data_IF_031695959206
#
_entry.id   IF_031695959206
#
_cell.length_a   1.000
_cell.length_b   1.000
_cell.length_c   1.000
_cell.angle_alpha   90.00
_cell.angle_beta   90.00
_cell.angle_gamma   90.00
#
_symmetry.space_group_name_H-M   'P 1'
#
loop_
_entity.id
_entity.type
_entity.pdbx_description
1 polymer ?
#
# COMPACT_ATOMS: atom_id res chain seq x y z
N UNK A 1 24.11 -39.46 31.65
CA UNK A 1 22.73 -39.26 33.02
C UNK A 1 22.19 -38.00 32.12
N UNK A 2 20.66 -37.50 31.75
CA UNK A 2 20.33 -36.72 31.14
C UNK A 2 19.97 -35.65 32.13
N UNK A 3 20.12 -34.03 32.16
CA UNK A 3 19.55 -33.53 32.65
C UNK A 3 18.27 -33.31 31.59
N UNK A 4 17.01 -33.04 32.53
CA UNK A 4 15.66 -33.02 31.97
C UNK A 4 15.09 -31.62 32.15
N UNK A 5 14.30 -31.10 31.15
CA UNK A 5 13.35 -29.93 31.20
C UNK A 5 13.95 -28.69 31.72
N UNK A 6 13.76 -27.32 30.30
CA UNK A 6 12.79 -26.46 31.11
C UNK A 6 12.35 -25.87 29.54
N UNK A 7 11.13 -25.96 29.52
CA UNK A 7 10.03 -25.07 28.44
C UNK A 7 10.20 -23.97 28.95
N UNK A 8 10.71 -22.79 28.39
CA UNK A 8 10.22 -21.30 28.53
C UNK A 8 10.12 -20.69 27.15
N UNK A 9 9.12 -20.77 26.61
CA UNK A 9 8.13 -20.00 25.62
C UNK A 9 8.59 -18.42 26.14
N UNK A 10 9.21 -17.96 25.48
CA UNK A 10 8.85 -16.59 25.55
C UNK A 10 9.73 -16.11 24.34
N UNK A 11 9.27 -15.72 23.14
CA UNK A 11 8.41 -14.42 22.29
C UNK A 11 9.29 -13.63 22.79
N UNK A 12 10.27 -13.40 21.59
CA UNK A 12 11.26 -11.83 21.04
C UNK A 12 10.87 -12.24 19.33
N UNK A 13 9.65 -11.93 18.73
CA UNK A 13 9.72 -10.41 18.47
C UNK A 13 10.70 -10.21 17.36
N UNK A 14 11.07 -10.96 16.38
CA UNK A 14 11.53 -10.38 15.04
C UNK A 14 10.46 -10.22 14.31
N UNK A 15 10.31 -9.17 13.70
CA UNK A 15 9.36 -8.61 12.93
C UNK A 15 9.63 -9.71 11.81
N UNK A 16 8.79 -9.94 10.68
CA UNK A 16 8.24 -10.59 9.65
C UNK A 16 8.91 -9.40 8.76
N UNK A 17 9.97 -9.01 7.99
CA UNK A 17 10.07 -8.56 6.91
C UNK A 17 10.45 -9.65 5.71
N UNK A 18 9.45 -10.50 5.54
CA UNK A 18 9.31 -11.08 4.11
C UNK A 18 9.33 -9.74 2.94
N UNK A 19 10.72 -9.24 2.84
CA UNK A 19 11.04 -8.29 1.87
C UNK A 19 11.58 -9.06 0.20
N UNK A 20 10.89 -10.28 0.32
CA UNK A 20 11.07 -11.17 -0.96
C UNK A 20 10.90 -10.23 -2.44
N UNK A 21 11.47 -9.23 -2.57
CA UNK A 21 11.52 -8.24 -4.14
C UNK A 21 12.69 -9.01 -4.76
N UNK A 22 12.25 -10.06 -5.38
CA UNK A 22 13.02 -10.74 -6.30
C UNK A 22 12.36 -11.06 -8.21
N UNK A 23 11.46 -10.09 -8.79
CA UNK A 23 11.97 -9.98 -10.45
C UNK A 23 11.45 -8.77 -10.57
N UNK A 24 13.04 -8.41 -11.75
CA UNK A 24 13.02 -6.90 -12.63
C UNK A 24 11.61 -6.95 -13.65
N UNK A 25 10.55 -5.72 -13.29
CA UNK A 25 9.29 -5.78 -14.04
C UNK A 25 7.72 -6.35 -14.08
N UNK A 26 7.78 -6.53 -12.94
CA UNK A 26 5.88 -6.85 -11.89
C UNK A 26 6.36 -5.42 -11.49
N UNK A 27 5.53 -4.56 -12.17
CA UNK A 27 4.80 -2.91 -11.19
C UNK A 27 4.83 -3.71 -9.84
N UNK A 28 4.92 -3.03 -9.01
CA UNK A 28 5.22 -2.89 -7.70
C UNK A 28 3.98 -2.53 -6.95
N UNK A 29 2.51 -2.99 -6.91
CA UNK A 29 1.12 -2.63 -6.21
C UNK A 29 1.21 -2.06 -5.20
N UNK A 30 2.08 -2.20 -4.21
CA UNK A 30 2.62 -2.18 -2.95
C UNK A 30 2.75 -0.89 -2.56
N UNK A 31 3.89 -0.53 -3.57
CA UNK A 31 4.86 0.52 -3.57
C UNK A 31 3.87 1.81 -4.42
N UNK A 32 3.05 1.35 -5.32
CA UNK A 32 2.24 2.18 -6.03
C UNK A 32 0.95 2.39 -5.05
N UNK A 33 0.54 1.99 -3.87
CA UNK A 33 -0.39 2.07 -3.53
C UNK A 33 0.15 2.88 -2.27
N UNK A 34 1.14 2.96 -2.04
CA UNK A 34 1.85 3.53 -1.12
C UNK A 34 1.99 5.46 -1.83
N UNK A 35 2.60 5.14 -2.90
CA UNK A 35 2.60 6.56 -3.64
C UNK A 35 1.45 7.01 -3.97
N UNK A 36 0.32 6.37 -4.11
CA UNK A 36 -0.85 7.02 -4.56
C UNK A 36 -1.18 7.67 -3.16
N UNK A 37 -1.31 6.41 -1.92
CA UNK A 37 -1.81 7.08 -0.89
C UNK A 37 -0.82 9.06 -0.39
N UNK A 38 0.05 8.55 -0.47
CA UNK A 38 1.20 9.58 -0.56
C UNK A 38 0.80 10.99 -1.09
N UNK A 39 0.42 11.33 -2.24
CA UNK A 39 0.18 11.99 -3.65
C UNK A 39 -0.80 13.14 -3.24
N UNK A 40 -0.29 14.30 -3.78
CA UNK A 40 -1.94 15.26 -4.03
C UNK A 40 -3.19 14.41 -4.04
N UNK A 41 -3.65 13.63 -5.32
CA UNK A 41 -4.72 12.87 -5.60
C UNK A 41 -5.61 12.47 -4.02
N UNK A 42 -4.62 12.10 -3.05
CA UNK A 42 -5.77 11.73 -2.14
C UNK A 42 -6.16 13.67 -0.91
N UNK A 43 -5.47 14.16 -1.57
CA UNK A 43 -5.64 15.56 -1.08
C UNK A 43 -7.11 16.12 -1.24
N UNK A 44 -7.49 17.38 -0.77
CA UNK A 44 -8.88 18.27 -0.85
C UNK A 44 -9.12 18.63 -2.52
N UNK A 45 -8.07 18.77 -3.25
CA UNK A 45 -8.18 19.11 -4.74
C UNK A 45 -9.51 17.97 -5.49
N UNK A 46 -8.98 17.09 -4.62
CA UNK A 46 -9.54 16.10 -5.76
C UNK A 46 -10.82 15.23 -5.14
N UNK A 47 -10.76 16.02 -3.80
CA UNK A 47 -11.90 15.56 -2.59
C UNK A 47 -13.09 15.09 -3.14
N UNK A 48 -13.77 15.59 -4.65
CA UNK A 48 -15.17 15.44 -4.66
C UNK A 48 -15.29 14.75 -5.92
N UNK A 49 -13.67 14.07 -5.88
CA UNK A 49 -14.25 13.06 -7.13
C UNK A 49 -14.26 11.78 -6.40
N UNK A 50 -14.69 10.62 -7.30
CA UNK A 50 -14.68 9.09 -6.78
C UNK A 50 -13.14 8.54 -6.92
N UNK A 51 -13.10 7.87 -6.00
CA UNK A 51 -11.68 7.05 -5.47
C UNK A 51 -11.20 6.34 -7.03
N UNK A 52 -11.74 6.41 -7.72
CA UNK A 52 -11.53 5.28 -9.13
C UNK A 52 -11.57 6.51 -9.96
N UNK A 53 -11.74 7.76 -9.90
CA UNK A 53 -10.97 8.41 -10.96
C UNK A 53 -9.81 8.99 -10.61
N UNK A 54 -9.94 9.45 -9.10
CA UNK A 54 -8.17 9.60 -8.63
C UNK A 54 -7.12 8.61 -9.02
N UNK A 55 -7.31 7.61 -8.80
CA UNK A 55 -6.67 5.96 -9.35
C UNK A 55 -6.28 6.45 -10.72
N UNK A 56 -7.49 6.80 -11.19
CA UNK A 56 -7.16 6.55 -13.32
C UNK A 56 -6.54 8.11 -13.71
N UNK A 57 -6.30 9.01 -13.20
CA UNK A 57 -5.44 10.25 -13.23
C UNK A 57 -4.00 10.01 -12.27
N UNK A 58 -4.13 9.48 -11.59
CA UNK A 58 -2.63 9.22 -11.06
C UNK A 58 -1.44 8.11 -11.70
N UNK A 59 -2.50 7.13 -12.06
CA UNK A 59 -1.87 6.20 -13.25
C UNK A 59 -1.64 6.85 -14.59
N UNK A 60 -2.63 8.09 -15.24
CA UNK A 60 -2.09 8.58 -16.44
C UNK A 60 -1.21 9.59 -15.92
N UNK A 61 -1.04 9.91 -14.99
CA UNK A 61 0.62 11.02 -14.85
C UNK A 61 2.06 10.17 -14.10
N UNK A 62 1.94 9.02 -13.95
CA UNK A 62 2.84 8.05 -13.28
C UNK A 62 3.39 6.62 -14.48
N UNK A 63 2.11 6.51 -15.11
CA UNK A 63 2.74 5.28 -15.95
C UNK A 63 2.60 5.63 -17.75
N UNK A 64 3.39 4.89 -18.33
CA UNK A 64 3.26 5.21 -20.12
C UNK A 64 1.85 4.44 -20.30
N UNK A 65 1.54 5.14 -21.88
CA UNK A 65 0.13 4.86 -22.00
C UNK A 65 0.21 3.43 -22.81
N UNK A 66 1.38 2.26 -22.44
CA UNK A 66 1.55 1.57 -23.11
C UNK A 66 0.81 0.14 -22.39
N UNK A 67 0.71 0.43 -20.68
CA UNK A 67 0.16 -0.10 -19.44
C UNK A 67 -1.59 -0.50 -19.79
N UNK A 68 -1.54 -1.51 -19.59
CA UNK A 68 -3.56 -2.05 -19.33
C UNK A 68 -3.72 -1.26 -17.72
N UNK A 69 -4.46 -0.40 -18.10
CA UNK A 69 -4.31 0.59 -16.94
C UNK A 69 -5.90 -0.28 -16.13
N UNK A 70 -6.47 -1.07 -17.09
CA UNK A 70 -7.94 -1.11 -16.25
C UNK A 70 -7.87 -2.14 -15.44
N UNK A 71 -7.08 -3.43 -15.57
CA UNK A 71 -6.75 -4.33 -14.89
C UNK A 71 -5.56 -3.73 -13.74
N UNK A 72 -4.75 -2.80 -13.87
CA UNK A 72 -4.22 -2.30 -13.08
C UNK A 72 -4.97 -1.43 -12.04
N UNK A 73 -5.75 -0.62 -12.48
CA UNK A 73 -6.48 0.12 -11.83
C UNK A 73 -7.28 -0.61 -10.46
N UNK A 74 -7.96 -1.94 -11.03
CA UNK A 74 -8.57 -2.76 -10.16
C UNK A 74 -7.75 -3.73 -9.16
N UNK A 75 -6.90 -3.96 -9.44
CA UNK A 75 -5.39 -4.35 -8.64
C UNK A 75 -5.20 -3.32 -7.69
N UNK A 76 -4.71 -2.26 -8.07
CA UNK A 76 -4.06 -0.91 -7.40
C UNK A 76 -5.47 -0.67 -6.23
N UNK A 77 -6.66 -0.34 -6.70
CA UNK A 77 -7.50 -0.23 -6.20
C UNK A 77 -7.76 -1.50 -4.37
N UNK A 78 -7.58 -2.58 -4.64
CA UNK A 78 -7.63 -3.68 -3.77
C UNK A 78 -6.24 -3.38 -2.70
N UNK A 79 -5.31 -2.65 -3.16
CA UNK A 79 -3.97 -2.40 -1.89
C UNK A 79 -4.25 -1.00 -1.15
N UNK A 80 -4.68 0.00 -2.30
CA UNK A 80 -5.00 1.29 -1.55
C UNK A 80 -6.17 1.31 -0.14
N UNK A 81 -7.17 0.04 -0.55
CA UNK A 81 -8.12 -0.71 0.75
C UNK A 81 -7.55 -0.99 1.60
N UNK A 82 -6.19 -1.89 1.30
CA UNK A 82 -5.77 -2.49 2.31
C UNK A 82 -4.90 -1.46 3.84
N UNK A 83 -4.34 -0.95 2.75
CA UNK A 83 -3.43 0.47 3.28
C UNK A 83 -4.25 1.48 3.66
N UNK A 84 -5.68 1.93 3.64
CA UNK A 84 -6.07 2.92 4.38
C UNK A 84 -5.85 3.20 5.41
N UNK A 85 -6.12 2.24 6.44
CA UNK A 85 -6.08 2.33 8.11
C UNK A 85 -4.37 2.67 8.13
N UNK A 86 -3.94 1.97 7.47
CA UNK A 86 -2.85 2.28 7.92
C UNK A 86 -2.02 3.95 7.61
N UNK A 87 -2.55 4.19 6.47
CA UNK A 87 -2.31 5.30 5.95
C UNK A 87 -2.67 6.53 6.91
N UNK A 88 -3.85 6.45 7.25
CA UNK A 88 -4.53 7.22 8.01
C UNK A 88 -3.39 7.36 9.41
N UNK A 89 -2.89 6.34 10.22
CA UNK A 89 -2.52 6.14 11.52
C UNK A 89 -1.19 7.15 11.20
N UNK A 90 -0.36 6.66 10.12
CA UNK A 90 0.96 6.92 9.52
C UNK A 90 0.88 8.11 9.38
N UNK A 91 -0.18 9.29 9.15
CA UNK A 91 -0.13 10.66 8.78
C UNK A 91 -0.23 10.81 7.72
N UNK A 92 -0.55 9.64 6.42
CA UNK A 92 -0.62 10.33 5.17
C UNK A 92 -1.76 10.88 4.46
N UNK A 93 -2.63 10.61 5.36
CA UNK A 93 -4.11 11.12 4.91
C UNK A 93 -4.79 12.05 6.11
N UNK A 94 -4.64 13.32 5.82
CA UNK A 94 -5.23 14.26 6.58
C UNK A 94 -6.95 13.17 6.96
N UNK A 95 -7.13 13.75 8.40
CA UNK A 95 -8.47 13.47 8.22
C UNK A 95 -9.08 14.61 8.02
N UNK A 96 -9.95 14.77 7.37
CA UNK A 96 -11.17 15.51 6.40
C UNK A 96 -11.47 16.08 7.83
N UNK A 97 -11.55 16.90 8.69
CA UNK A 97 -11.87 17.36 9.83
C UNK A 97 -13.29 18.45 8.63
N UNK A 98 -14.73 17.85 8.74
CA UNK A 98 -15.25 18.56 8.22
C UNK A 98 -16.12 18.48 9.71
#
# INVERSE_FOLDING_TARGET
MYPTDMSRRRAERTVLIVISHSEPAQLDLEDLAWQFLASEFTGPMYACWPIEDRLDAFLLHNLPHSVARRSLRDALMQRVMANISAAHHLGFLEFSTR
#
